data_IF_708325402470
#
_entry.id   IF_708325402470
#
_cell.length_a   1.000
_cell.length_b   1.000
_cell.length_c   1.000
_cell.angle_alpha   90.00
_cell.angle_beta   90.00
_cell.angle_gamma   90.00
#
_symmetry.space_group_name_H-M   'P 1'
#
loop_
_entity.id
_entity.type
_entity.pdbx_description
1 polymer ?
#
# COMPACT_ATOMS: atom_id res chain seq x y z
N UNK A 1 -16.59 -19.42 -26.98
CA UNK A 1 -16.48 -18.37 -26.09
C UNK A 1 -15.86 -18.87 -25.06
N UNK A 2 -15.23 -18.58 -24.63
CA UNK A 2 -13.86 -19.18 -23.80
C UNK A 2 -14.42 -17.93 -22.39
N UNK A 3 -14.80 -18.76 -21.41
CA UNK A 3 -14.56 -18.07 -20.09
C UNK A 3 -13.58 -17.96 -19.38
N UNK A 4 -12.85 -16.50 -19.03
CA UNK A 4 -11.64 -16.38 -18.29
C UNK A 4 -12.11 -17.49 -17.19
N UNK A 5 -10.84 -18.57 -16.78
CA UNK A 5 -10.38 -19.01 -15.64
C UNK A 5 -10.03 -18.57 -15.05
N UNK A 6 -11.13 -18.50 -14.22
CA UNK A 6 -10.97 -17.88 -12.45
C UNK A 6 -9.74 -18.57 -11.76
N UNK A 7 -8.40 -18.41 -12.20
CA UNK A 7 -6.93 -18.95 -11.43
C UNK A 7 -7.33 -18.30 -9.95
N UNK A 8 -7.08 -19.86 -9.22
CA UNK A 8 -7.76 -19.71 -7.91
C UNK A 8 -5.98 -19.10 -7.57
N UNK A 9 -5.51 -17.74 -6.84
CA UNK A 9 -4.23 -17.67 -6.38
C UNK A 9 -3.70 -18.11 -5.80
N UNK A 10 -4.47 -19.09 -4.67
CA UNK A 10 -4.22 -19.83 -3.40
C UNK A 10 -4.18 -21.31 -4.19
N UNK A 11 -4.54 -21.81 -5.37
CA UNK A 11 -4.53 -22.97 -5.65
C UNK A 11 -2.80 -23.49 -6.25
N UNK A 12 -2.73 -24.51 -6.40
CA UNK A 12 -1.61 -25.24 -6.78
C UNK A 12 -2.34 -25.45 -7.86
N UNK A 13 -2.01 -25.64 -9.11
CA UNK A 13 -2.46 -26.16 -10.55
C UNK A 13 -2.23 -27.52 -10.62
N UNK A 14 -1.70 -28.31 -10.06
CA UNK A 14 -1.39 -29.89 -10.06
C UNK A 14 -2.65 -30.42 -9.37
N UNK A 15 -3.97 -29.82 -8.72
CA UNK A 15 -4.54 -30.42 -7.73
C UNK A 15 -6.46 -31.03 -9.13
N UNK A 16 -6.32 -31.31 -10.65
CA UNK A 16 -7.00 -31.96 -11.24
C UNK A 16 -6.50 -33.44 -11.71
N UNK A 17 -5.90 -33.61 -10.83
CA UNK A 17 -5.98 -35.25 -11.81
C UNK A 17 -6.55 -35.84 -10.60
N UNK A 18 -7.90 -36.03 -11.13
CA UNK A 18 -9.04 -36.81 -10.11
C UNK A 18 -8.76 -38.77 -10.38
N UNK A 19 -7.57 -38.52 -9.25
CA UNK A 19 -7.32 -39.98 -9.33
C UNK A 19 -8.19 -41.24 -8.70
N UNK A 20 -9.18 -41.48 -9.84
CA UNK A 20 -9.66 -42.45 -9.51
C UNK A 20 -8.88 -43.71 -9.08
N UNK A 21 -9.35 -44.51 -8.34
CA UNK A 21 -7.95 -45.78 -8.57
C UNK A 21 -8.67 -46.53 -9.66
N UNK A 22 -7.63 -46.47 -10.60
CA UNK A 22 -7.95 -47.30 -11.85
C UNK A 22 -7.58 -48.86 -10.99
N UNK A 23 -9.11 -49.58 -10.90
CA UNK A 23 -9.24 -51.33 -10.93
C UNK A 23 -8.85 -51.80 -12.08
N UNK A 24 -7.32 -51.64 -12.32
CA UNK A 24 -6.56 -52.36 -13.22
C UNK A 24 -5.80 -53.59 -12.36
N UNK A 25 -5.58 -54.80 -12.55
CA UNK A 25 -5.24 -55.80 -12.01
C UNK A 25 -4.23 -55.92 -11.90
N UNK A 26 -3.39 -56.06 -10.87
CA UNK A 26 -2.23 -56.06 -10.95
C UNK A 26 -1.74 -56.83 -9.49
N UNK A 27 -1.64 -57.88 -9.39
CA UNK A 27 -0.98 -59.26 -8.14
C UNK A 27 -0.52 -58.42 -6.96
N UNK A 28 -1.33 -58.66 -5.94
CA UNK A 28 -0.96 -57.70 -4.69
C UNK A 28 0.00 -58.49 -4.04
N UNK A 29 0.91 -58.60 -3.89
CA UNK A 29 2.22 -58.94 -3.07
C UNK A 29 2.78 -57.89 -2.33
N UNK A 30 1.47 -57.08 -1.33
CA UNK A 30 2.26 -56.14 -0.26
C UNK A 30 0.54 -56.65 0.63
N UNK A 31 1.03 -57.50 1.50
CA UNK A 31 0.06 -58.39 2.41
C UNK A 31 -0.64 -57.38 3.51
N UNK A 32 -1.12 -56.23 3.34
CA UNK A 32 -1.35 -55.36 3.95
C UNK A 32 -3.21 -55.39 4.11
N UNK A 33 -3.71 -55.19 4.72
CA UNK A 33 -5.23 -55.54 4.90
C UNK A 33 -6.05 -54.05 4.28
N UNK A 34 -7.23 -54.39 3.99
CA UNK A 34 -7.77 -53.08 3.04
C UNK A 34 -7.85 -52.05 3.96
N UNK A 35 -8.23 -52.11 5.16
CA UNK A 35 -8.46 -51.18 6.33
C UNK A 35 -6.88 -50.32 6.97
N UNK A 36 -5.64 -50.72 6.48
CA UNK A 36 -4.44 -50.49 6.44
C UNK A 36 -4.28 -49.71 4.96
N UNK A 37 -4.50 -49.97 3.78
CA UNK A 37 -4.62 -49.41 2.66
C UNK A 37 -5.45 -48.28 2.60
N UNK A 38 -6.55 -47.96 3.30
CA UNK A 38 -7.34 -46.76 3.51
C UNK A 38 -6.73 -45.81 4.83
N UNK A 39 -6.03 -46.35 5.67
CA UNK A 39 -5.66 -45.52 6.62
C UNK A 39 -4.20 -44.81 6.18
N UNK A 40 -3.30 -45.68 5.17
CA UNK A 40 -2.40 -44.69 4.88
C UNK A 40 -2.33 -43.95 3.79
N UNK A 41 -3.86 -43.88 3.16
CA UNK A 41 -4.64 -42.59 2.73
C UNK A 41 -4.59 -41.50 2.91
N UNK A 42 -6.00 -41.50 3.84
CA UNK A 42 -5.67 -40.78 5.11
C UNK A 42 -5.22 -40.13 5.41
N UNK A 43 -4.28 -40.91 5.50
CA UNK A 43 -2.81 -39.73 6.11
C UNK A 43 -2.50 -39.07 5.13
N UNK A 44 -1.93 -40.04 4.03
CA UNK A 44 -0.73 -38.88 2.83
C UNK A 44 -1.97 -37.98 3.05
N UNK A 45 -3.71 -38.07 2.47
CA UNK A 45 -4.63 -36.77 2.28
C UNK A 45 -4.37 -35.95 3.76
N UNK A 46 -4.33 -35.99 4.79
CA UNK A 46 -4.25 -35.05 5.79
C UNK A 46 -2.44 -34.63 5.82
N UNK A 47 -1.65 -35.04 5.38
CA UNK A 47 -0.27 -34.45 5.32
C UNK A 47 -0.29 -33.75 3.98
N UNK A 48 -1.25 -34.12 2.89
CA UNK A 48 -0.73 -32.87 1.71
C UNK A 48 -1.96 -31.54 2.15
N UNK A 49 -2.80 -31.73 2.93
CA UNK A 49 -3.38 -31.00 2.71
C UNK A 49 -3.16 -30.38 3.76
N UNK A 50 -2.32 -30.13 4.97
CA UNK A 50 -1.82 -29.44 5.81
C UNK A 50 -0.23 -28.51 4.85
N UNK A 51 0.06 -29.23 4.14
CA UNK A 51 1.33 -28.54 3.49
C UNK A 51 0.85 -27.76 2.61
N UNK A 52 0.18 -28.23 1.66
CA UNK A 52 -0.83 -26.94 1.12
C UNK A 52 -1.31 -25.73 1.48
N UNK A 53 -1.89 -25.78 2.53
CA UNK A 53 -2.42 -25.14 3.99
C UNK A 53 -1.22 -24.12 3.91
N UNK A 54 -0.22 -24.67 4.51
CA UNK A 54 0.99 -24.25 4.89
C UNK A 54 1.60 -23.11 4.10
N UNK A 55 1.76 -23.50 2.23
CA UNK A 55 2.06 -22.91 1.15
C UNK A 55 1.67 -21.85 1.21
N UNK A 56 0.00 -22.02 0.84
CA UNK A 56 -0.71 -20.63 0.66
C UNK A 56 -0.77 -19.59 1.76
N UNK A 57 -0.82 -20.38 2.91
CA UNK A 57 -0.32 -19.08 3.70
C UNK A 57 1.01 -18.29 3.92
N UNK A 58 1.83 -19.11 3.19
CA UNK A 58 3.22 -17.94 2.90
C UNK A 58 3.18 -17.35 1.45
N UNK A 59 2.18 -17.91 0.81
CA UNK A 59 1.40 -16.83 -0.22
C UNK A 59 0.89 -15.61 -0.28
N UNK A 60 -0.18 -15.39 0.89
CA UNK A 60 -0.85 -14.77 1.08
C UNK A 60 -0.15 -13.56 1.84
N UNK A 61 1.02 -13.96 2.71
CA UNK A 61 1.54 -13.00 3.61
C UNK A 61 2.67 -12.91 2.69
N UNK A 62 2.90 -13.08 1.55
CA UNK A 62 3.92 -12.34 0.63
C UNK A 62 3.25 -11.39 0.29
N UNK A 63 1.78 -11.83 -0.64
CA UNK A 63 0.37 -10.69 -1.33
C UNK A 63 0.52 -9.52 -0.36
N UNK A 64 0.57 -9.56 1.08
CA UNK A 64 0.31 -8.70 2.01
C UNK A 64 1.57 -7.92 2.19
N UNK A 65 2.72 -8.32 1.90
CA UNK A 65 3.68 -7.40 2.29
C UNK A 65 3.88 -6.64 0.80
N UNK A 66 3.62 -7.61 -0.12
CA UNK A 66 3.42 -6.48 -1.73
C UNK A 66 2.66 -5.41 -1.54
N UNK A 67 1.26 -5.47 -0.90
CA UNK A 67 0.15 -4.86 -1.01
C UNK A 67 0.72 -3.21 -0.11
N UNK A 68 1.84 -3.87 1.22
CA UNK A 68 1.73 -2.98 2.26
C UNK A 68 2.85 -1.91 1.57
N UNK A 69 3.96 -2.33 0.52
CA UNK A 69 4.70 -1.77 0.13
C UNK A 69 4.40 -0.86 -1.16
N UNK A 70 3.30 -1.20 -1.83
CA UNK A 70 2.63 -0.65 -2.59
C UNK A 70 1.87 0.83 -1.80
N UNK A 71 1.38 0.38 -1.05
CA UNK A 71 0.67 1.34 -0.19
C UNK A 71 1.71 2.48 0.57
N UNK A 72 2.57 1.74 0.69
CA UNK A 72 3.79 2.93 1.65
C UNK A 72 4.24 3.95 0.13
N UNK A 73 4.52 3.33 -1.05
CA UNK A 73 5.04 4.10 -2.07
C UNK A 73 3.45 5.13 -2.64
N UNK A 74 2.05 4.72 -2.71
CA UNK A 74 1.17 5.29 -2.83
C UNK A 74 1.30 6.77 -1.99
N UNK A 75 1.61 6.30 -0.77
CA UNK A 75 0.97 7.18 0.59
C UNK A 75 2.40 8.46 0.04
N UNK A 76 3.50 8.16 -0.06
CA UNK A 76 4.35 9.10 -0.71
C UNK A 76 4.40 10.11 -1.80
N UNK A 77 3.57 9.63 -2.63
CA UNK A 77 3.08 10.19 -3.89
C UNK A 77 1.81 11.26 -3.30
N UNK A 78 1.02 10.57 -2.74
CA UNK A 78 0.11 11.69 -1.88
C UNK A 78 0.58 12.67 -1.04
N UNK A 79 1.71 12.52 -0.67
CA UNK A 79 2.56 13.30 0.13
C UNK A 79 2.91 14.72 -0.97
N UNK A 80 3.71 14.18 -1.95
CA UNK A 80 3.90 14.73 -2.83
C UNK A 80 3.10 15.95 -3.43
N UNK A 81 1.57 15.25 -4.25
CA UNK A 81 0.75 15.93 -4.57
C UNK A 81 0.64 16.96 -3.62
N UNK A 82 -0.05 16.52 -2.32
CA UNK A 82 0.03 17.92 -1.09
C UNK A 82 0.85 18.95 -1.59
N UNK A 83 2.28 18.27 -2.12
CA UNK A 83 3.07 19.52 -1.39
C UNK A 83 2.79 20.80 -3.08
N UNK A 84 2.78 19.74 -4.47
CA UNK A 84 1.80 20.69 -5.32
C UNK A 84 1.02 21.62 -4.81
N UNK A 85 0.16 21.19 -4.53
CA UNK A 85 -1.26 21.79 -4.17
C UNK A 85 -1.06 23.09 -3.38
N UNK A 86 -0.19 22.44 -1.77
CA UNK A 86 -0.36 23.95 -1.15
C UNK A 86 0.87 25.12 -2.37
N UNK A 87 1.65 25.00 -2.94
CA UNK A 87 2.65 25.66 -3.54
C UNK A 87 1.56 26.32 -4.49
N UNK A 88 0.79 25.46 -5.12
CA UNK A 88 -0.06 26.22 -6.42
C UNK A 88 -1.12 26.76 -5.62
N UNK A 89 -1.48 26.63 -4.51
CA UNK A 89 -2.37 27.71 -3.43
C UNK A 89 -1.49 28.93 -3.11
N UNK A 90 -0.59 28.90 -2.97
CA UNK A 90 0.26 30.17 -2.33
C UNK A 90 0.54 30.69 -3.59
N UNK A 91 0.86 30.67 -5.20
CA UNK A 91 1.21 30.91 -6.24
C UNK A 91 -0.06 31.86 -6.12
N UNK A 92 -0.94 31.25 -5.96
CA UNK A 92 -2.69 32.27 -6.47
C UNK A 92 -2.49 33.53 -5.16
N UNK A 93 -2.18 32.95 -4.25
CA UNK A 93 -2.57 34.23 -3.38
C UNK A 93 -1.14 35.20 -4.04
N UNK A 94 -0.35 35.08 -4.35
CA UNK A 94 0.87 36.22 -4.90
C UNK A 94 0.34 36.42 -5.72
N UNK A 95 -0.27 35.80 -6.93
CA UNK A 95 -1.02 36.39 -7.66
C UNK A 95 -2.25 37.25 -7.77
N UNK A 96 -2.58 37.09 -7.04
CA UNK A 96 -4.12 38.13 -6.06
C UNK A 96 -3.46 39.42 -5.47
N UNK A 97 -2.60 39.44 -5.22
CA UNK A 97 -1.95 40.02 -4.15
C UNK A 97 -1.30 41.14 -5.83
N UNK A 98 -0.75 40.23 -6.22
CA UNK A 98 0.42 41.13 -7.50
C UNK A 98 -1.27 41.88 -8.28
N UNK A 99 -1.99 41.33 -9.07
CA UNK A 99 -3.22 41.79 -9.27
C UNK A 99 -4.32 43.08 -8.65
N UNK A 100 -3.91 43.40 -7.36
CA UNK A 100 -4.46 44.01 -6.50
C UNK A 100 -3.63 45.24 -6.34
N UNK A 101 -2.34 45.05 -7.23
CA UNK A 101 -1.17 46.19 -6.73
C UNK A 101 -1.22 46.91 -8.40
N UNK A 102 -0.99 45.78 -9.56
CA UNK A 102 -1.57 46.18 -10.53
C UNK A 102 -2.55 46.97 -10.83
N UNK A 103 -4.05 46.89 -10.15
CA UNK A 103 -5.01 47.43 -10.51
C UNK A 103 -5.14 49.10 -9.21
N UNK A 104 -4.16 48.89 -8.63
CA UNK A 104 -3.55 50.70 -8.26
C UNK A 104 -3.28 50.99 -9.22
N UNK A 105 -2.00 50.31 -9.78
CA UNK A 105 -1.57 51.60 -10.41
C UNK A 105 -2.10 51.90 -11.63
N UNK A 106 -2.64 50.75 -12.25
CA UNK A 106 -4.12 51.48 -13.28
C UNK A 106 -5.07 52.19 -13.26
N UNK A 107 -5.32 52.83 -11.89
CA UNK A 107 -6.40 53.50 -11.26
C UNK A 107 -5.10 54.65 -11.02
N UNK A 108 -4.21 54.56 -10.80
CA UNK A 108 -2.95 55.73 -10.59
C UNK A 108 -3.01 56.47 -11.84
N UNK A 109 -2.70 55.61 -13.09
CA UNK A 109 -2.62 56.08 -14.35
C UNK A 109 -3.85 56.62 -15.36
N UNK A 110 -4.70 56.58 -14.40
CA UNK A 110 -6.09 56.66 -15.83
C UNK A 110 -5.98 58.47 -14.24
N UNK A 111 -5.53 58.91 -13.12
CA UNK A 111 -5.39 59.80 -12.52
C UNK A 111 -4.68 60.84 -12.62
N UNK A 112 -3.42 60.67 -13.70
CA UNK A 112 -2.61 61.28 -13.67
C UNK A 112 -2.82 62.89 -14.55
N UNK A 113 -4.17 63.09 -15.18
CA UNK A 113 -4.70 64.32 -15.91
C UNK A 113 -5.82 65.30 -14.77
N UNK A 114 -5.38 64.95 -13.56
CA UNK A 114 -5.91 65.53 -12.24
C UNK A 114 -4.71 65.74 -10.88
N UNK A 115 -3.41 66.49 -10.80
CA UNK A 115 -3.57 67.43 -10.04
C UNK A 115 -2.41 66.76 -8.75
N UNK A 116 -0.57 66.71 -8.91
CA UNK A 116 -0.28 67.15 -7.67
C UNK A 116 -0.50 67.14 -6.60
N UNK A 117 -1.66 66.31 -5.86
CA UNK A 117 -1.42 66.68 -3.96
C UNK A 117 -1.28 64.92 -3.55
N UNK A 118 -0.54 64.18 -4.16
CA UNK A 118 -0.66 63.01 -3.25
C UNK A 118 1.02 62.52 -2.17
N UNK A 119 1.57 63.87 -2.39
CA UNK A 119 3.09 64.07 -1.76
C UNK A 119 3.15 63.84 -0.18
N UNK A 120 1.88 63.71 0.18
CA UNK A 120 1.75 63.67 1.79
C UNK A 120 1.03 62.31 2.82
N UNK A 121 0.84 61.24 1.98
CA UNK A 121 0.64 60.05 2.70
C UNK A 121 1.54 59.12 2.84
N UNK A 122 2.16 59.06 4.34
CA UNK A 122 3.45 58.26 4.79
C UNK A 122 3.84 57.18 4.39
N UNK A 123 5.08 56.54 3.78
CA UNK A 123 5.51 55.44 3.65
C UNK A 123 5.15 54.20 3.92
N UNK A 124 4.39 53.25 3.42
CA UNK A 124 4.12 51.85 3.35
C UNK A 124 5.37 51.05 3.87
N UNK A 125 4.73 50.49 5.33
CA UNK A 125 5.08 49.23 6.23
C UNK A 125 5.92 48.35 5.41
N UNK A 126 7.39 48.25 5.31
CA UNK A 126 7.64 46.84 5.20
C UNK A 126 7.36 45.86 4.97
N UNK A 127 6.88 45.15 4.31
CA UNK A 127 6.40 43.60 4.56
C UNK A 127 7.54 43.09 5.06
N UNK A 128 7.10 42.08 5.77
CA UNK A 128 7.55 41.45 6.89
C UNK A 128 8.36 40.09 6.17
N UNK A 129 9.50 39.45 5.70
CA UNK A 129 9.95 38.40 4.92
C UNK A 129 9.28 37.35 5.12
N UNK A 130 9.03 36.60 3.70
CA UNK A 130 8.52 35.36 3.59
C UNK A 130 8.48 34.43 4.55
N UNK A 131 7.61 34.35 5.95
CA UNK A 131 8.10 33.37 6.67
C UNK A 131 8.11 31.89 6.09
N UNK A 132 9.12 31.09 6.38
CA UNK A 132 10.01 29.78 5.71
C UNK A 132 8.68 28.92 5.85
N UNK A 133 8.79 28.04 4.41
CA UNK A 133 7.34 27.77 4.08
C UNK A 133 7.62 26.40 5.23
N UNK A 134 6.50 26.06 6.46
CA UNK A 134 6.38 24.76 6.64
C UNK A 134 6.48 24.01 5.71
N UNK A 135 7.00 22.44 5.59
CA UNK A 135 6.90 21.84 4.79
C UNK A 135 5.46 21.25 4.98
N UNK A 136 4.73 21.01 4.43
CA UNK A 136 3.44 19.89 3.91
C UNK A 136 3.93 18.69 4.89
N UNK A 137 3.12 18.66 6.05
CA UNK A 137 2.99 17.63 6.69
C UNK A 137 1.82 16.96 6.03
N UNK A 138 2.26 15.75 5.60
CA UNK A 138 0.78 14.62 5.20
C UNK A 138 -0.15 14.34 6.41
N UNK A 139 -1.09 14.13 6.50
CA UNK A 139 -2.33 13.76 7.48
C UNK A 139 -1.81 13.13 8.46
N UNK A 140 -1.33 13.03 10.08
CA UNK A 140 -0.69 12.70 10.87
C UNK A 140 -0.97 10.76 10.69
N UNK A 141 -2.13 10.79 10.90
CA UNK A 141 -2.56 9.36 10.75
C UNK A 141 -1.79 8.92 9.52
N UNK A 142 -1.73 9.35 8.38
CA UNK A 142 -0.88 8.80 7.41
C UNK A 142 0.65 8.36 7.43
N UNK A 143 1.13 9.73 8.03
CA UNK A 143 2.30 9.33 8.24
C UNK A 143 2.99 8.31 9.32
N UNK A 144 1.44 7.88 10.45
CA UNK A 144 1.93 7.43 11.33
C UNK A 144 1.89 5.71 10.72
N UNK A 145 0.58 6.01 9.75
CA UNK A 145 0.63 4.35 9.04
C UNK A 145 2.01 3.88 8.25
N UNK A 146 2.46 4.94 7.53
CA UNK A 146 3.62 4.91 6.59
C UNK A 146 4.87 4.18 7.50
N UNK A 147 4.85 5.18 8.58
CA UNK A 147 6.36 5.05 9.78
C UNK A 147 5.83 3.37 10.38
N UNK A 148 4.98 2.92 10.85
CA UNK A 148 4.66 1.81 11.43
C UNK A 148 4.96 0.73 10.16
N UNK A 149 4.72 0.92 8.95
CA UNK A 149 4.44 -0.30 7.81
C UNK A 149 5.99 -0.29 7.68
N UNK A 150 6.86 0.62 7.04
CA UNK A 150 8.54 0.75 7.08
C UNK A 150 8.97 -0.38 7.59
N UNK A 151 8.62 -0.13 9.02
CA UNK A 151 9.48 -1.12 9.84
C UNK A 151 9.51 -2.56 9.62
N UNK A 152 8.57 -2.85 9.47
CA UNK A 152 8.12 -4.39 8.48
C UNK A 152 8.76 -4.67 7.28
N UNK A 153 9.51 -3.54 6.28
CA UNK A 153 9.94 -3.96 5.20
C UNK A 153 11.03 -4.85 5.11
N UNK A 154 11.78 -4.76 6.08
CA UNK A 154 12.83 -6.26 5.88
C UNK A 154 12.44 -7.47 6.25
N UNK A 155 10.76 -7.81 6.72
CA UNK A 155 10.57 -8.87 6.69
C UNK A 155 9.87 -9.37 5.30
N UNK A 156 9.50 -8.68 4.50
CA UNK A 156 8.91 -8.37 3.19
C UNK A 156 10.42 -9.09 2.23
N UNK A 157 10.93 -8.43 2.40
CA UNK A 157 12.86 -8.80 1.55
C UNK A 157 12.70 -10.75 1.99
N UNK A 158 12.73 -10.84 3.64
CA UNK A 158 12.90 -12.02 3.81
C UNK A 158 11.60 -13.12 3.08
N UNK A 159 10.82 -12.42 2.99
CA UNK A 159 9.25 -13.05 2.27
C UNK A 159 9.16 -13.73 1.04
N UNK A 160 9.88 -12.76 0.22
CA UNK A 160 9.55 -12.58 -1.46
C UNK A 160 10.19 -14.14 -1.91
N UNK A 161 9.07 -14.41 -2.89
CA UNK A 161 9.06 -15.66 -3.71
C UNK A 161 10.76 -16.08 -4.42
N UNK A 162 11.42 -15.12 -4.55
CA UNK A 162 12.46 -14.97 -5.07
C UNK A 162 13.72 -14.68 -4.40
N UNK A 163 13.40 -14.40 -3.36
CA UNK A 163 14.67 -14.64 -1.93
C UNK A 163 14.82 -16.33 -1.64
N UNK A 164 13.16 -16.40 -1.21
CA UNK A 164 13.01 -18.02 -0.82
C UNK A 164 13.53 -19.18 -1.57
N UNK A 165 14.65 -19.23 -2.00
CA UNK A 165 15.33 -20.36 -2.79
C UNK A 165 16.18 -20.27 -1.84
N UNK A 166 16.51 -20.62 -0.99
CA UNK A 166 17.48 -21.65 -0.06
C UNK A 166 17.13 -21.97 1.35
N UNK A 167 15.89 -21.38 1.84
CA UNK A 167 15.88 -21.80 2.84
C UNK A 167 15.03 -22.83 3.23
N UNK A 168 14.91 -24.43 2.34
CA UNK A 168 13.63 -25.42 2.70
C UNK A 168 15.04 -26.24 3.31
N UNK A 169 15.89 -25.93 4.09
CA UNK A 169 16.47 -26.86 4.90
C UNK A 169 15.74 -27.60 6.08
N UNK A 170 14.60 -27.44 6.26
CA UNK A 170 14.15 -28.24 7.02
C UNK A 170 13.30 -29.25 6.28
N UNK A 171 12.96 -29.68 4.96
CA UNK A 171 12.64 -30.36 4.16
C UNK A 171 12.68 -31.58 3.52
N UNK A 172 14.02 -32.31 4.01
CA UNK A 172 14.35 -33.23 3.36
C UNK A 172 15.64 -33.51 3.58
N UNK A 173 16.44 -32.91 4.04
CA UNK A 173 18.05 -32.78 4.22
C UNK A 173 19.07 -33.04 5.77
N UNK A 174 18.07 -33.77 6.22
CA UNK A 174 18.15 -35.06 7.76
C UNK A 174 17.53 -36.04 7.83
N UNK A 175 17.47 -37.22 6.72
CA UNK A 175 17.05 -38.17 7.29
C UNK A 175 18.66 -38.51 7.05
N UNK A 176 19.42 -38.97 8.08
CA UNK A 176 20.70 -39.55 8.00
C UNK A 176 20.37 -40.44 9.06
N UNK A 177 20.01 -41.50 8.81
CA UNK A 177 20.16 -43.17 9.35
C UNK A 177 20.91 -43.04 10.82
N UNK A 178 20.12 -43.56 11.63
CA UNK A 178 20.94 -43.75 12.93
C UNK A 178 20.44 -43.33 14.44
N UNK A 179 19.49 -43.79 15.10
CA UNK A 179 20.12 -43.75 16.59
C UNK A 179 18.40 -44.26 16.98
N UNK A 180 18.25 -45.88 17.36
CA UNK A 180 17.90 -46.34 18.06
C UNK A 180 17.87 -46.45 19.77
N UNK A 181 16.91 -45.94 20.66
CA UNK A 181 16.70 -46.09 22.43
C UNK A 181 15.72 -45.15 22.61
N UNK A 182 14.38 -46.10 22.26
CA UNK A 182 13.58 -46.70 23.88
C UNK A 182 13.23 -45.10 24.81
N UNK A 183 11.66 -44.60 24.55
CA UNK A 183 11.22 -45.38 25.35
C UNK A 183 9.52 -44.30 25.23
N UNK A 184 8.58 -44.99 25.72
CA UNK A 184 6.68 -44.39 25.90
C UNK A 184 6.44 -44.30 24.94
N UNK A 185 5.21 -45.39 24.56
CA UNK A 185 4.06 -44.84 23.95
C UNK A 185 3.36 -43.59 23.82
N UNK A 186 3.11 -43.32 22.47
CA UNK A 186 2.23 -42.38 21.52
C UNK A 186 3.00 -41.78 20.60
N UNK A 187 2.05 -42.12 19.75
CA UNK A 187 2.42 -42.04 17.78
C UNK A 187 3.19 -41.00 18.00
N UNK A 188 4.77 -40.98 16.98
CA UNK A 188 4.98 -40.48 16.64
C UNK A 188 5.08 -40.09 15.20
N UNK A 189 4.04 -40.26 14.94
CA UNK A 189 3.59 -39.69 13.48
C UNK A 189 2.86 -38.26 13.57
N UNK A 190 2.66 -37.47 14.19
CA UNK A 190 1.98 -36.30 14.50
C UNK A 190 2.88 -35.29 14.46
N UNK A 191 4.26 -35.80 14.72
CA UNK A 191 5.16 -34.60 14.44
C UNK A 191 4.81 -33.50 13.35
N UNK A 192 4.89 -33.91 11.78
CA UNK A 192 4.98 -33.05 11.04
C UNK A 192 3.66 -32.23 10.79
N UNK A 193 2.39 -32.95 11.11
CA UNK A 193 1.33 -32.38 11.28
C UNK A 193 1.53 -31.01 12.76
N UNK A 194 1.83 -31.56 13.30
CA UNK A 194 1.78 -30.49 14.90
C UNK A 194 3.02 -29.09 13.98
N UNK A 195 3.62 -29.58 13.16
CA UNK A 195 4.35 -29.26 12.75
C UNK A 195 3.91 -27.62 11.98
N UNK A 196 3.43 -28.17 11.10
CA UNK A 196 2.26 -27.31 10.10
C UNK A 196 1.27 -26.75 10.39
N UNK A 197 0.80 -27.39 11.37
CA UNK A 197 -0.31 -26.58 12.03
C UNK A 197 0.31 -25.26 13.17
N UNK A 198 1.72 -25.62 13.60
CA UNK A 198 2.14 -24.71 14.29
C UNK A 198 2.81 -23.15 13.41
N UNK A 199 3.07 -23.55 12.32
CA UNK A 199 3.82 -22.88 11.18
C UNK A 199 2.42 -21.65 10.57
N UNK A 200 1.52 -22.70 10.44
CA UNK A 200 0.06 -21.77 9.98
C UNK A 200 -0.50 -21.07 10.70
N UNK A 201 -0.57 -21.54 12.09
CA UNK A 201 -0.70 -20.17 13.18
C UNK A 201 -0.08 -19.31 13.36
N UNK A 202 1.00 -19.55 13.08
CA UNK A 202 2.55 -18.25 12.93
C UNK A 202 2.03 -17.10 12.29
N UNK A 203 2.04 -17.97 11.08
CA UNK A 203 1.66 -17.47 9.65
C UNK A 203 0.70 -16.80 9.57
N UNK A 204 -0.86 -17.27 10.52
CA UNK A 204 -2.18 -16.57 10.71
C UNK A 204 -2.21 -15.19 11.16
N UNK A 205 -1.26 -15.40 12.26
CA UNK A 205 -0.74 -13.90 13.32
C UNK A 205 -0.25 -13.06 12.36
N UNK A 206 0.63 -13.78 11.87
CA UNK A 206 1.39 -12.61 11.24
C UNK A 206 0.64 -11.59 10.12
N UNK A 207 -0.06 -12.56 9.38
CA UNK A 207 -1.28 -12.04 8.14
C UNK A 207 -2.29 -10.85 9.20
N UNK A 208 -2.70 -11.37 10.17
CA UNK A 208 -3.59 -10.74 10.94
C UNK A 208 -3.43 -9.38 11.20
N UNK A 209 -1.98 -9.52 11.80
CA UNK A 209 -0.95 -7.81 11.78
C UNK A 209 -0.66 -7.02 10.37
N UNK A 210 -0.42 -8.44 9.51
CA UNK A 210 -0.11 -7.20 8.44
C UNK A 210 -1.44 -6.66 7.47
N UNK A 211 -2.60 -7.34 8.01
CA UNK A 211 -3.85 -6.94 7.28
C UNK A 211 -4.27 -5.71 8.32
N UNK A 212 -3.85 -5.27 9.44
CA UNK A 212 -4.12 -4.15 10.48
C UNK A 212 -3.15 -3.13 9.93
N UNK A 213 -2.20 -3.06 9.61
CA UNK A 213 -1.02 -2.39 9.35
C UNK A 213 -1.66 -2.11 7.98
N UNK A 214 -2.36 -2.74 7.13
CA UNK A 214 -2.65 -2.28 5.75
C UNK A 214 -3.93 -1.68 5.80
N UNK A 215 -4.96 -2.03 6.76
CA UNK A 215 -6.21 -1.29 6.67
C UNK A 215 -5.68 0.01 7.43
N UNK A 216 -4.28 0.46 8.27
CA UNK A 216 -4.34 1.54 8.87
C UNK A 216 -3.74 2.39 7.60
N UNK A 217 -3.02 2.35 7.21
CA UNK A 217 -2.66 2.56 5.58
C UNK A 217 -3.75 2.77 4.51
N UNK A 218 -4.83 2.39 4.36
CA UNK A 218 -5.83 2.08 3.46
C UNK A 218 -6.93 4.10 4.18
N UNK A 219 -7.27 3.85 5.60
CA UNK A 219 -8.01 4.42 6.16
C UNK A 219 -6.73 6.36 6.25
N UNK A 220 -5.42 5.89 6.24
CA UNK A 220 -4.30 7.28 6.06
C UNK A 220 -4.89 7.84 4.68
N UNK A 221 -4.41 7.34 3.86
CA UNK A 221 -4.73 7.18 2.70
C UNK A 221 -5.95 7.58 1.98
N UNK A 222 -7.04 7.25 2.61
CA UNK A 222 -8.24 7.94 2.75
C UNK A 222 -8.41 9.58 2.91
N UNK A 223 -8.14 9.40 4.08
CA UNK A 223 -7.69 10.83 5.39
C UNK A 223 -7.17 12.11 4.10
N UNK A 224 -6.16 11.31 3.57
CA UNK A 224 -5.33 11.88 2.69
C UNK A 224 -5.48 12.52 1.82
N UNK A 225 -6.37 12.13 0.70
CA UNK A 225 -7.50 12.28 -0.03
C UNK A 225 -8.66 12.80 0.31
N UNK A 226 -9.29 13.33 1.08
CA UNK A 226 -10.07 13.79 1.90
C UNK A 226 -9.75 15.12 1.86
N UNK A 227 -8.73 15.29 2.60
CA UNK A 227 -7.76 16.76 2.75
C UNK A 227 -7.53 17.80 1.48
N UNK A 228 -6.94 16.77 0.60
CA UNK A 228 -6.69 16.93 -1.05
C UNK A 228 -7.79 17.61 -1.74
N UNK A 229 -9.13 16.82 -1.65
CA UNK A 229 -10.47 17.23 -2.08
C UNK A 229 -10.65 18.52 -1.64
N UNK A 230 -10.91 18.55 -0.58
CA UNK A 230 -11.10 20.37 0.07
C UNK A 230 -9.97 20.87 0.07
N UNK A 231 -9.13 20.82 -0.21
CA UNK A 231 -7.82 21.63 -0.79
C UNK A 231 -7.95 22.42 -2.62
N UNK A 232 -8.52 20.92 -3.53
CA UNK A 232 -8.69 21.14 -4.78
C UNK A 232 -9.93 22.33 -4.85
N UNK A 233 -10.69 21.66 -3.81
CA UNK A 233 -12.00 22.73 -4.51
C UNK A 233 -11.93 24.21 -3.99
N UNK A 234 -11.13 24.19 -2.93
CA UNK A 234 -10.92 25.54 -2.54
C UNK A 234 -9.41 26.34 -3.35
N UNK A 235 -9.17 25.86 -4.39
CA UNK A 235 -7.79 26.47 -5.18
C UNK A 235 -8.32 26.61 -6.35
N UNK A 236 -9.81 25.86 -6.65
CA UNK A 236 -10.67 25.91 -8.01
C UNK A 236 -11.21 27.31 -8.01
N UNK A 237 -12.00 27.43 -6.55
CA UNK A 237 -12.57 28.62 -6.25
C UNK A 237 -11.60 29.84 -6.32
N UNK A 238 -10.80 30.04 -6.03
CA UNK A 238 -9.29 30.67 -5.97
C UNK A 238 -8.60 31.33 -7.10
N UNK A 239 -8.95 29.94 -8.47
CA UNK A 239 -8.14 30.32 -10.07
C UNK A 239 -9.83 31.01 -10.42
N UNK A 240 -10.78 30.35 -10.21
CA UNK A 240 -12.28 31.41 -11.03
C UNK A 240 -11.90 32.65 -10.81
N UNK A 241 -11.36 33.20 -9.36
CA UNK A 241 -11.61 34.67 -9.03
C UNK A 241 -10.52 35.28 -9.72
N UNK A 242 -9.13 34.37 -9.39
CA UNK A 242 -8.22 35.19 -10.39
C UNK A 242 -8.20 35.16 -11.93
N UNK A 243 -8.90 34.26 -12.16
CA UNK A 243 -9.14 34.71 -14.18
C UNK A 243 -9.94 35.75 -14.16
N UNK A 244 -11.27 35.86 -13.30
CA UNK A 244 -11.73 37.19 -13.65
C UNK A 244 -11.46 38.26 -13.45
N UNK A 245 -10.02 38.73 -12.49
CA UNK A 245 -9.55 39.46 -12.01
C UNK A 245 -8.73 39.99 -13.19
N UNK A 246 -8.09 38.73 -13.70
CA UNK A 246 -6.92 38.82 -14.43
C UNK A 246 -7.65 39.35 -16.12
N UNK A 247 -8.95 38.84 -16.22
CA UNK A 247 -9.70 39.38 -17.66
C UNK A 247 -10.06 40.69 -17.46
N UNK A 248 -10.64 41.45 -16.20
CA UNK A 248 -10.57 42.56 -15.86
C UNK A 248 -9.56 43.79 -15.73
N UNK A 249 -8.57 43.44 -15.03
CA UNK A 249 -7.32 44.04 -15.41
C UNK A 249 -6.95 43.98 -16.71
N UNK A 250 -7.14 43.01 -17.81
CA UNK A 250 -6.57 43.05 -19.15
C UNK A 250 -7.44 44.38 -20.13
N UNK A 251 -9.01 44.37 -19.52
CA UNK A 251 -9.71 44.80 -20.18
C UNK A 251 -9.31 46.40 -19.81
N UNK A 252 -9.12 46.51 -18.77
CA UNK A 252 -8.71 48.12 -18.56
C UNK A 252 -7.23 48.23 -18.95
N UNK A 253 -6.64 47.60 -18.64
CA UNK A 253 -4.94 47.97 -19.59
C UNK A 253 -5.65 48.46 -21.29
N UNK A 254 -5.90 47.63 -21.99
CA UNK A 254 -6.51 47.80 -23.37
C UNK A 254 -7.26 48.99 -23.24
N UNK A 255 -8.16 49.37 -22.65
CA UNK A 255 -9.04 50.54 -22.27
C UNK A 255 -8.05 52.07 -21.99
N UNK A 256 -7.00 52.24 -21.60
CA UNK A 256 -5.76 52.73 -21.49
C UNK A 256 -5.00 53.43 -22.72
N UNK A 257 -4.83 52.83 -23.40
CA UNK A 257 -4.68 53.00 -25.16
C UNK A 257 -5.57 53.90 -25.22
#
# INVERSE_FOLDING_TARGET
>A
MAYPKSHNPFADDDDEEDFKPKSRGFDDNDGLTDSERRQRYLQQEVMRTAQSAVDSSYRSLGLIYESEKMGVETAEELKRQGEVLRRTDKMLDNMDQDLKTSQQHITSIKSVWGGIVNYFKGKPETKPPPEQAKSYQANDRLQSAMSNSREHEDKYQASHPNLRRLETGGFGASASIDDSSSRQNGYPQNRHLREAHNTLDKNLDEMSDGLRRLKNLGIGLQSEIEDQDDSIDSLLNKVDKMDLKIHNTNQQIKNLK
#
